data_IF_955805635908
#
_entry.id   IF_955805635908
#
_cell.length_a   1.000
_cell.length_b   1.000
_cell.length_c   1.000
_cell.angle_alpha   90.00
_cell.angle_beta   90.00
_cell.angle_gamma   90.00
#
_symmetry.space_group_name_H-M   'P 1'
#
loop_
_entity.id
_entity.type
_entity.pdbx_description
1 polymer ?
#
# COMPACT_ATOMS: atom_id res chain seq x y z
N UNK A 1 28.42 1.56 2.98
CA UNK A 1 26.89 1.99 2.64
C UNK A 1 26.67 0.23 2.81
N UNK A 2 25.85 -0.16 3.51
CA UNK A 2 25.56 -1.55 3.47
C UNK A 2 24.51 -1.67 2.30
N UNK A 3 24.37 -2.84 1.28
CA UNK A 3 23.58 -3.44 0.32
C UNK A 3 22.00 -2.95 0.75
N UNK A 4 21.53 -2.20 0.11
CA UNK A 4 19.89 -2.18 -0.11
C UNK A 4 19.60 -3.39 0.18
N UNK A 5 18.26 -3.97 1.28
CA UNK A 5 17.45 -5.02 1.25
C UNK A 5 16.08 -4.69 1.58
N UNK A 6 15.72 -3.79 0.98
CA UNK A 6 14.24 -2.82 1.15
C UNK A 6 13.42 -3.59 0.03
N UNK A 7 12.11 -4.79 0.27
CA UNK A 7 11.65 -5.21 -0.69
C UNK A 7 9.75 -3.93 -0.60
N UNK A 8 9.19 -4.01 -1.93
CA UNK A 8 7.60 -3.63 -1.90
C UNK A 8 7.08 -4.65 -2.37
N UNK A 9 6.17 -4.88 -1.25
CA UNK A 9 4.75 -5.66 -1.56
C UNK A 9 3.92 -4.62 -2.14
N UNK A 10 4.17 -4.80 -3.34
CA UNK A 10 2.87 -4.30 -4.01
C UNK A 10 1.34 -4.80 -4.47
N UNK A 11 0.13 -4.69 -3.80
CA UNK A 11 -0.64 -4.98 -3.79
C UNK A 11 -2.55 -5.09 -4.75
N UNK A 12 -2.39 -5.56 -5.37
CA UNK A 12 -3.24 -5.81 -6.79
C UNK A 12 -4.36 -6.90 -6.74
N UNK A 13 -4.62 -7.01 -5.83
CA UNK A 13 -5.67 -8.37 -5.71
C UNK A 13 -7.46 -8.00 -5.45
N UNK A 14 -7.17 -6.96 -5.28
CA UNK A 14 -8.68 -6.57 -4.93
C UNK A 14 -9.91 -5.98 -5.96
N UNK A 15 -10.48 -6.83 -5.91
CA UNK A 15 -11.61 -6.64 -7.14
C UNK A 15 -12.33 -5.43 -7.23
N UNK A 16 -12.46 -4.24 -6.50
CA UNK A 16 -12.65 -3.08 -7.18
C UNK A 16 -14.10 -2.86 -7.39
N UNK A 17 -14.79 -3.24 -6.33
CA UNK A 17 -16.31 -3.48 -6.56
C UNK A 17 -16.96 -2.29 -6.53
N UNK A 18 -16.44 -1.20 -5.76
CA UNK A 18 -17.24 0.46 -6.13
C UNK A 18 -16.56 0.75 -7.48
N UNK A 19 -15.83 0.77 -8.41
CA UNK A 19 -15.59 1.08 -9.35
C UNK A 19 -16.68 0.66 -10.94
N UNK A 20 -17.95 0.08 -10.39
CA UNK A 20 -18.93 -0.35 -11.22
C UNK A 20 -18.28 -0.75 -12.72
N UNK A 21 -17.12 -1.55 -12.64
CA UNK A 21 -16.32 -1.73 -13.82
C UNK A 21 -16.19 -3.14 -14.00
N UNK A 22 -16.25 -3.76 -15.16
CA UNK A 22 -15.46 -5.39 -15.26
C UNK A 22 -13.74 -5.40 -15.25
N UNK A 23 -13.53 -4.13 -15.34
CA UNK A 23 -11.96 -3.82 -15.09
C UNK A 23 -11.35 -3.80 -13.88
N UNK A 24 -10.67 -4.39 -13.48
CA UNK A 24 -10.31 -4.27 -11.81
C UNK A 24 -9.06 -2.63 -12.08
N UNK A 25 -9.61 -2.02 -11.02
CA UNK A 25 -9.34 -0.48 -10.62
C UNK A 25 -7.75 -0.50 -11.03
N UNK A 26 -6.78 -1.19 -10.65
CA UNK A 26 -5.71 -1.37 -10.83
C UNK A 26 -5.01 -1.48 -12.02
N UNK A 27 -5.78 -1.99 -12.96
CA UNK A 27 -5.89 -2.01 -14.05
C UNK A 27 -6.01 -1.61 -15.15
N UNK A 28 -7.18 -0.29 -14.91
CA UNK A 28 -7.58 0.64 -15.28
C UNK A 28 -6.58 1.85 -15.95
N UNK A 29 -7.10 2.13 -17.32
CA UNK A 29 -6.21 2.98 -17.93
C UNK A 29 -6.36 4.58 -16.98
N UNK A 30 -4.91 5.24 -17.04
CA UNK A 30 -4.60 6.27 -16.63
C UNK A 30 -3.59 7.08 -17.43
N UNK A 31 -4.08 7.68 -18.38
CA UNK A 31 -3.18 8.59 -19.62
C UNK A 31 -2.38 6.83 -20.48
N UNK A 32 -3.11 6.54 -20.68
CA UNK A 32 -2.62 5.24 -21.39
C UNK A 32 -1.64 4.69 -21.03
N UNK A 33 -1.76 4.29 -19.52
CA UNK A 33 -1.09 3.29 -19.00
C UNK A 33 -1.97 3.34 -17.59
N UNK A 34 -1.36 1.43 -17.27
CA UNK A 34 -2.51 1.23 -16.13
C UNK A 34 -2.19 1.79 -14.91
N UNK A 35 -3.06 1.65 -13.64
CA UNK A 35 -3.04 2.87 -12.25
C UNK A 35 -1.90 2.10 -11.73
N UNK A 36 -1.92 0.44 -11.81
CA UNK A 36 -0.54 -0.17 -11.30
C UNK A 36 0.59 -0.19 -11.54
N UNK A 37 0.50 0.36 -12.81
CA UNK A 37 2.14 0.73 -13.83
C UNK A 37 2.83 2.03 -12.72
N UNK A 38 2.07 3.01 -11.87
CA UNK A 38 2.37 4.05 -11.73
C UNK A 38 3.26 4.07 -10.34
N UNK A 39 3.24 3.12 -9.40
CA UNK A 39 3.61 2.71 -8.62
C UNK A 39 4.90 1.79 -8.62
N UNK A 40 4.58 0.85 -9.21
CA UNK A 40 5.64 -0.16 -10.31
C UNK A 40 6.61 1.04 -10.56
N UNK A 41 6.37 1.65 -11.17
CA UNK A 41 7.75 2.95 -11.68
C UNK A 41 8.18 3.50 -10.73
N UNK A 42 7.56 3.78 -9.92
CA UNK A 42 8.66 4.53 -8.13
C UNK A 42 8.87 3.65 -7.78
N UNK A 43 8.36 2.18 -7.45
CA UNK A 43 9.71 1.42 -6.88
C UNK A 43 10.65 0.94 -7.67
N UNK A 44 10.16 0.97 -8.94
CA UNK A 44 11.48 0.27 -10.05
C UNK A 44 12.81 1.21 -9.94
N UNK A 45 12.33 2.86 -10.01
CA UNK A 45 13.21 3.99 -10.33
C UNK A 45 14.07 4.33 -8.82
N UNK A 46 13.48 3.68 -7.48
CA UNK A 46 14.13 4.31 -6.30
C UNK A 46 15.27 3.43 -6.18
N UNK A 47 16.51 4.39 -6.01
CA UNK A 47 17.32 3.51 -5.24
C UNK A 47 17.26 2.66 -3.91
N UNK A 48 16.16 2.89 -3.13
CA UNK A 48 16.04 2.13 -2.09
C UNK A 48 15.33 0.86 -1.80
N UNK A 49 15.00 0.72 -2.85
CA UNK A 49 14.02 -0.41 -3.10
C UNK A 49 15.02 -1.45 -4.02
N UNK A 50 15.20 -2.99 -3.67
CA UNK A 50 16.24 -3.92 -4.33
C UNK A 50 15.49 -4.93 -4.99
N UNK A 51 14.16 -5.12 -4.55
CA UNK A 51 13.75 -6.09 -5.02
C UNK A 51 11.60 -5.51 -5.18
N UNK A 52 10.55 -5.80 -6.07
CA UNK A 52 9.14 -6.04 -6.00
C UNK A 52 8.67 -7.25 -5.45
N UNK A 53 7.52 -7.61 -4.83
CA UNK A 53 6.87 -8.57 -4.76
C UNK A 53 4.96 -8.02 -5.57
N UNK A 54 4.90 -8.36 -6.97
CA UNK A 54 3.84 -8.11 -7.10
C UNK A 54 2.43 -9.34 -6.60
N UNK A 55 1.38 -8.47 -5.70
CA UNK A 55 0.26 -9.59 -5.43
C UNK A 55 -0.26 -9.28 -6.02
N UNK A 56 -1.57 -10.26 -7.05
CA UNK A 56 -2.66 -10.24 -7.81
C UNK A 56 -3.96 -10.95 -7.55
N UNK A 57 -4.55 -11.30 -8.24
CA UNK A 57 -5.58 -12.73 -8.20
C UNK A 57 -5.27 -13.71 -9.11
N UNK A 58 -5.18 -14.79 -8.55
CA UNK A 58 -4.60 -15.70 -9.21
C UNK A 58 -5.06 -15.88 -10.56
N UNK A 59 -6.24 -15.63 -11.37
CA UNK A 59 -6.46 -15.35 -12.49
C UNK A 59 -5.64 -14.00 -13.31
N UNK A 60 -4.95 -13.50 -12.75
CA UNK A 60 -3.97 -12.38 -13.26
C UNK A 60 -2.52 -12.66 -13.32
N UNK A 61 -2.28 -13.47 -12.68
CA UNK A 61 -0.49 -14.07 -12.36
C UNK A 61 -0.04 -13.61 -13.76
N UNK A 62 -0.23 -14.44 -14.18
CA UNK A 62 0.34 -15.18 -15.79
C UNK A 62 0.19 -13.62 -16.87
N UNK A 63 -1.11 -13.05 -16.55
CA UNK A 63 -1.35 -11.91 -17.63
C UNK A 63 -0.64 -10.52 -16.55
N UNK A 64 -0.20 -10.50 -15.49
CA UNK A 64 0.70 -9.32 -14.94
C UNK A 64 2.04 -9.41 -15.37
N UNK A 65 2.69 -10.77 -15.73
CA UNK A 65 3.87 -11.14 -16.01
C UNK A 65 4.07 -10.74 -17.00
N UNK A 66 3.41 -11.19 -17.95
CA UNK A 66 3.73 -10.52 -19.83
C UNK A 66 3.22 -9.22 -20.10
N UNK A 67 2.02 -8.76 -19.49
CA UNK A 67 0.94 -7.07 -20.04
C UNK A 67 1.67 -6.39 -19.33
N UNK A 68 1.94 -6.48 -17.89
CA UNK A 68 2.77 -5.07 -16.64
C UNK A 68 4.23 -5.62 -16.22
N UNK A 69 4.46 -6.49 -16.17
CA UNK A 69 6.25 -6.94 -16.12
C UNK A 69 6.73 -6.53 -17.21
N UNK A 70 6.34 -7.38 -17.65
CA UNK A 70 7.69 -7.33 -18.63
C UNK A 70 7.29 -6.79 -19.99
N UNK A 71 6.17 -6.15 -20.27
CA UNK A 71 6.40 -5.08 -21.36
C UNK A 71 6.30 -3.76 -20.88
N UNK A 72 6.46 -3.40 -19.44
CA UNK A 72 7.16 -2.06 -18.80
C UNK A 72 8.13 -2.34 -18.43
N UNK A 73 9.11 -3.28 -18.64
CA UNK A 73 10.34 -3.22 -17.92
C UNK A 73 10.89 -3.25 -16.62
N UNK A 74 9.67 -3.52 -15.53
CA UNK A 74 10.46 -3.76 -14.38
C UNK A 74 10.55 -4.84 -13.74
N UNK A 75 11.92 -4.80 -13.83
CA UNK A 75 13.49 -5.74 -13.99
C UNK A 75 13.25 -5.85 -12.43
N UNK A 76 12.73 -5.35 -11.41
CA UNK A 76 12.76 -5.30 -10.12
C UNK A 76 11.59 -6.18 -9.00
N UNK A 77 10.57 -6.53 -10.38
CA UNK A 77 9.72 -7.48 -9.94
C UNK A 77 10.11 -8.67 -9.95
N UNK A 78 10.87 -9.04 -8.65
CA UNK A 78 11.45 -10.99 -8.44
C UNK A 78 9.96 -11.80 -8.66
N UNK A 79 9.50 -11.53 -8.11
CA UNK A 79 8.51 -12.53 -7.82
C UNK A 79 6.49 -11.58 -7.98
N UNK A 80 5.54 -12.54 -9.04
CA UNK A 80 4.03 -12.10 -9.21
C UNK A 80 3.43 -13.41 -8.44
N UNK A 81 3.20 -13.02 -7.15
CA UNK A 81 2.05 -13.79 -6.49
C UNK A 81 0.77 -13.84 -6.40
N UNK A 82 0.05 -14.72 -6.69
CA UNK A 82 -1.46 -15.02 -5.74
C UNK A 82 -1.48 -14.49 -4.69
N UNK A 83 -2.59 -13.73 -4.47
CA UNK A 83 -3.16 -12.76 -3.48
C UNK A 83 -4.10 -14.29 -2.55
N UNK A 84 -4.92 -13.81 -1.65
CA UNK A 84 -5.87 -14.48 -0.34
C UNK A 84 -7.22 -14.02 -1.23
N UNK A 85 -8.30 -14.63 -0.35
CA UNK A 85 -9.35 -14.03 0.42
C UNK A 85 -9.49 -12.41 0.33
N UNK A 86 -8.74 -12.53 1.72
CA UNK A 86 -9.01 -11.24 1.60
C UNK A 86 -7.66 -10.05 1.95
N UNK A 87 -7.68 -8.78 1.96
CA UNK A 87 -6.47 -8.07 1.95
C UNK A 87 -4.81 -8.49 2.50
N UNK A 88 -5.35 -8.74 4.06
CA UNK A 88 -4.48 -9.28 5.04
C UNK A 88 -3.98 -10.86 4.42
N UNK A 89 -4.53 -11.57 3.61
CA UNK A 89 -4.16 -12.65 3.11
C UNK A 89 -3.43 -12.64 2.00
N UNK A 90 -3.55 -11.29 1.04
CA UNK A 90 -2.68 -11.38 -0.14
C UNK A 90 -1.45 -10.88 0.85
N UNK A 91 -1.07 -9.95 1.51
CA UNK A 91 -0.21 -9.66 2.83
C UNK A 91 0.65 -10.47 2.64
N UNK A 92 0.13 -11.56 3.35
CA UNK A 92 0.97 -12.36 4.02
C UNK A 92 1.55 -13.49 2.94
N UNK A 93 0.59 -13.77 1.69
CA UNK A 93 1.42 -13.97 0.40
C UNK A 93 2.71 -13.50 -0.02
N UNK A 94 1.82 -12.36 0.06
CA UNK A 94 3.63 -11.07 -0.21
C UNK A 94 4.89 -11.21 0.45
N UNK A 95 5.08 -11.23 2.11
CA UNK A 95 5.86 -11.53 2.80
C UNK A 95 6.41 -12.70 3.01
N UNK A 96 5.81 -13.78 2.60
CA UNK A 96 6.27 -15.06 2.43
C UNK A 96 7.14 -15.02 0.64
N UNK A 97 6.81 -14.34 -0.21
CA UNK A 97 7.47 -14.36 -1.29
C UNK A 97 9.16 -13.56 -0.92
N UNK A 98 9.38 -12.56 -0.11
CA UNK A 98 10.24 -12.15 0.35
C UNK A 98 11.42 -13.23 0.50
N UNK A 99 12.65 -12.43 -0.02
CA UNK A 99 13.89 -13.00 0.63
C UNK A 99 14.85 -11.91 0.65
N UNK A 100 15.83 -12.35 1.78
CA UNK A 100 16.67 -11.44 2.51
C UNK A 100 16.37 -9.81 2.42
N UNK A 101 15.12 -9.83 3.11
CA UNK A 101 14.23 -8.71 3.30
C UNK A 101 14.98 -8.34 4.68
N UNK A 102 15.02 -6.62 4.55
CA UNK A 102 15.54 -6.08 6.27
C UNK A 102 14.18 -5.03 6.42
N UNK A 103 13.34 -4.35 5.42
CA UNK A 103 12.42 -3.73 5.33
C UNK A 103 11.22 -4.07 4.79
N UNK A 104 10.09 -4.22 4.74
CA UNK A 104 9.25 -4.11 3.80
C UNK A 104 8.46 -2.87 3.61
N UNK A 105 7.70 -2.79 2.60
CA UNK A 105 6.97 -1.41 2.34
C UNK A 105 5.33 -2.11 1.40
N UNK A 106 4.63 -2.03 2.81
CA UNK A 106 3.19 -2.59 2.14
C UNK A 106 2.44 -1.25 1.56
N UNK A 107 2.18 -1.38 0.12
CA UNK A 107 1.59 -0.74 -1.03
C UNK A 107 0.54 -1.45 -1.51
N UNK A 108 -0.88 -0.52 -1.52
CA UNK A 108 -1.51 -0.32 -2.32
C UNK A 108 -1.39 -0.20 -4.13
N UNK A 109 -1.81 -1.22 -4.93
CA UNK A 109 -1.41 -0.66 -6.04
C UNK A 109 -2.04 0.30 -6.93
N UNK A 110 -3.26 0.43 -6.11
CA UNK A 110 -3.96 1.20 -6.50
C UNK A 110 -3.91 3.02 -5.93
N UNK A 111 -2.71 2.92 -5.41
CA UNK A 111 -2.06 4.42 -5.10
C UNK A 111 -1.34 5.26 -6.05
N UNK A 112 -1.44 5.53 -7.40
CA UNK A 112 -0.72 5.81 -8.43
C UNK A 112 0.43 7.03 -8.18
N UNK A 113 -0.01 8.29 -7.58
CA UNK A 113 1.08 8.75 -6.59
C UNK A 113 1.95 9.36 -5.49
N UNK A 114 2.25 7.76 -5.29
CA UNK A 114 3.60 7.46 -4.43
C UNK A 114 5.18 8.19 -5.13
N UNK A 115 5.60 8.90 -4.36
CA UNK A 115 7.09 9.20 -4.55
C UNK A 115 8.66 8.74 -4.10
N UNK A 116 9.33 8.92 -4.16
CA UNK A 116 10.64 8.53 -3.74
C UNK A 116 11.01 9.32 -2.12
N UNK A 117 10.10 10.81 -2.22
CA UNK A 117 10.60 11.30 -0.89
C UNK A 117 9.33 10.50 0.22
N UNK A 118 8.76 10.24 -0.12
CA UNK A 118 7.88 9.54 1.21
C UNK A 118 8.12 8.14 1.51
N UNK A 119 8.62 7.24 0.21
CA UNK A 119 9.48 6.24 0.86
C UNK A 119 10.59 6.78 1.66
N UNK A 120 11.47 7.63 1.26
CA UNK A 120 12.74 7.97 2.53
C UNK A 120 12.30 8.05 3.01
N UNK A 121 11.11 8.91 3.80
CA UNK A 121 10.37 9.43 5.37
C UNK A 121 10.09 8.44 5.74
N UNK A 122 9.11 7.37 5.04
CA UNK A 122 8.90 6.37 5.76
C UNK A 122 9.69 5.53 6.41
N UNK A 123 10.63 4.95 5.29
CA UNK A 123 11.77 4.17 5.82
C UNK A 123 12.62 4.47 6.92
N UNK A 124 13.01 5.91 6.99
CA UNK A 124 13.98 6.60 8.43
C UNK A 124 12.86 6.34 9.17
N UNK A 125 11.60 7.04 9.43
CA UNK A 125 10.15 6.98 10.47
C UNK A 125 10.50 4.94 10.68
N UNK A 126 10.59 4.16 10.03
CA UNK A 126 10.40 2.56 10.26
C UNK A 126 11.77 2.30 11.13
N UNK A 127 13.00 2.88 10.94
CA UNK A 127 14.63 2.64 11.17
C UNK A 127 14.13 3.31 12.56
N UNK A 128 13.62 3.90 13.39
CA UNK A 128 13.53 4.21 14.43
C UNK A 128 12.80 3.20 15.44
N UNK A 129 11.57 2.82 15.20
CA UNK A 129 11.12 2.22 16.04
C UNK A 129 10.19 0.64 15.39
N UNK A 130 10.62 0.44 14.06
CA UNK A 130 10.84 -0.74 13.80
C UNK A 130 9.18 -1.31 13.08
N UNK A 131 8.57 0.42 12.49
CA UNK A 131 7.49 0.40 11.95
C UNK A 131 7.23 1.71 11.78
N UNK A 132 6.59 2.05 10.57
CA UNK A 132 6.13 3.34 10.38
C UNK A 132 5.17 3.41 9.44
N UNK A 133 3.80 4.22 9.23
CA UNK A 133 2.57 4.09 8.37
C UNK A 133 2.89 5.47 7.77
N UNK A 134 2.75 5.58 6.13
CA UNK A 134 2.71 6.81 5.68
C UNK A 134 1.02 7.31 5.89
N UNK A 135 0.89 8.54 6.29
CA UNK A 135 -0.25 9.44 6.43
C UNK A 135 -0.42 10.77 5.93
N UNK A 136 -1.63 11.54 6.55
CA UNK A 136 -2.04 12.86 6.18
C UNK A 136 -2.42 13.37 7.71
N UNK A 137 -2.57 14.34 7.91
CA UNK A 137 -3.32 15.17 9.07
C UNK A 137 -4.69 15.36 7.97
N UNK A 138 -5.90 15.08 9.00
CA UNK A 138 -6.91 15.47 8.35
C UNK A 138 -7.64 16.98 8.04
N UNK A 139 -7.77 17.27 6.96
CA UNK A 139 -8.12 18.78 6.39
C UNK A 139 -9.46 18.88 6.84
N UNK A 140 -10.66 17.75 7.02
CA UNK A 140 -11.60 18.28 8.15
C UNK A 140 -12.34 17.31 9.20
N UNK A 141 -13.02 18.01 9.80
CA UNK A 141 -13.91 17.98 10.86
C UNK A 141 -14.29 16.47 10.81
N UNK A 142 -14.11 15.66 11.42
CA UNK A 142 -14.47 14.69 11.62
C UNK A 142 -15.20 14.12 12.99
N UNK A 143 -16.76 13.24 12.78
CA UNK A 143 -17.05 13.17 13.84
C UNK A 143 -17.24 11.77 13.83
N UNK A 144 -17.47 10.66 15.11
CA UNK A 144 -18.25 9.29 15.30
C UNK A 144 -18.96 9.27 15.51
N UNK A 145 -19.96 8.56 15.02
CA UNK A 145 -21.06 8.39 15.20
C UNK A 145 -21.46 6.98 15.75
N UNK A 146 -22.42 7.29 16.85
CA UNK A 146 -23.12 5.96 17.17
C UNK A 146 -24.14 5.50 16.27
N UNK A 147 -24.39 3.62 16.93
CA UNK A 147 -24.99 3.25 16.39
C UNK A 147 -26.47 3.56 15.82
N UNK A 148 -27.25 4.40 16.10
CA UNK A 148 -28.07 5.02 15.57
C UNK A 148 -27.60 6.25 14.94
N UNK A 149 -26.74 6.73 14.64
CA UNK A 149 -26.66 8.05 13.23
C UNK A 149 -25.82 9.07 14.17
N UNK A 150 -26.03 9.52 15.37
CA UNK A 150 -25.89 10.32 16.33
C UNK A 150 -24.72 11.08 16.39
N UNK A 151 -24.21 11.97 16.88
CA UNK A 151 -22.74 12.32 17.25
C UNK A 151 -22.66 11.87 18.56
N UNK A 152 -21.51 10.82 18.81
CA UNK A 152 -20.94 10.70 19.74
C UNK A 152 -19.98 11.49 20.12
N UNK A 153 -18.61 11.21 19.32
CA UNK A 153 -17.39 12.11 20.03
C UNK A 153 -17.07 13.10 18.39
N UNK A 154 -16.13 14.16 19.13
CA UNK A 154 -15.64 14.63 17.97
C UNK A 154 -14.11 15.29 18.18
N UNK A 155 -12.72 14.20 17.41
CA UNK A 155 -12.07 14.06 17.97
C UNK A 155 -11.10 15.66 18.04
N UNK A 156 -9.86 15.64 18.42
CA UNK A 156 -9.40 17.06 18.42
C UNK A 156 -8.80 16.64 16.84
N UNK A 157 -9.20 17.61 16.11
CA UNK A 157 -8.60 17.47 13.98
C UNK A 157 -7.12 17.39 14.11
N UNK A 158 -5.95 17.82 15.39
CA UNK A 158 -4.75 17.96 15.29
C UNK A 158 -3.76 16.46 15.37
N UNK A 159 -4.93 15.65 16.46
CA UNK A 159 -4.83 14.26 16.53
C UNK A 159 -5.17 13.28 15.05
N UNK A 160 -6.12 13.61 13.96
CA UNK A 160 -6.41 12.37 13.49
C UNK A 160 -5.95 12.52 12.44
N UNK A 161 -5.17 11.44 12.03
CA UNK A 161 -4.58 11.31 10.64
C UNK A 161 -4.91 10.42 9.75
N UNK A 162 -5.05 10.46 8.01
CA UNK A 162 -5.82 9.64 7.48
C UNK A 162 -4.12 8.85 6.96
N UNK A 163 -4.91 7.39 6.80
CA UNK A 163 -3.93 6.34 6.95
C UNK A 163 -3.65 6.30 5.26
N UNK A 164 -2.76 6.47 4.73
CA UNK A 164 -2.10 5.95 3.46
C UNK A 164 -0.96 4.55 3.25
N UNK A 165 -0.87 4.63 2.22
CA UNK A 165 0.40 3.37 1.87
C UNK A 165 1.68 4.20 1.43
N UNK A 166 2.94 3.59 1.32
CA UNK A 166 3.09 2.15 1.79
C UNK A 166 3.35 2.40 3.44
N UNK A 167 2.67 1.59 4.00
CA UNK A 167 2.93 0.92 5.71
C UNK A 167 4.42 0.47 5.49
N UNK A 168 5.09 0.60 6.49
CA UNK A 168 6.80 0.00 6.21
C UNK A 168 7.25 -1.27 7.59
N UNK A 169 7.81 -2.12 7.88
CA UNK A 169 8.00 -2.53 8.58
C UNK A 169 9.40 -3.17 8.81
N UNK A 170 9.77 -3.68 9.71
CA UNK A 170 10.94 -4.43 9.75
C UNK A 170 10.73 -5.81 9.33
N UNK A 171 11.15 -6.60 8.43
CA UNK A 171 10.30 -7.98 7.61
C UNK A 171 10.37 -8.80 8.95
N UNK A 172 10.78 -9.22 9.99
CA UNK A 172 10.55 -10.26 10.77
C UNK A 172 9.85 -10.05 11.90
N UNK A 173 9.01 -8.91 12.54
CA UNK A 173 8.62 -8.09 12.89
C UNK A 173 7.31 -8.49 12.50
N UNK A 174 6.70 -7.78 11.43
CA UNK A 174 5.60 -8.07 10.22
C UNK A 174 5.17 -9.37 10.11
N UNK A 175 6.07 -10.04 9.36
CA UNK A 175 6.11 -11.60 9.47
C UNK A 175 5.59 -12.52 10.02
N UNK A 176 6.06 -12.42 11.69
CA UNK A 176 6.15 -12.91 12.73
C UNK A 176 4.69 -12.34 13.23
N UNK A 177 4.23 -11.33 13.42
CA UNK A 177 2.60 -10.80 13.38
C UNK A 177 2.05 -11.38 12.70
N UNK A 178 1.91 -11.34 11.29
CA UNK A 178 0.59 -12.14 10.39
C UNK A 178 1.03 -13.82 10.77
N UNK A 179 2.27 -14.28 11.31
CA UNK A 179 1.99 -15.77 10.99
C UNK A 179 1.41 -15.95 12.57
N UNK A 180 0.72 -15.17 13.70
CA UNK A 180 0.47 -15.03 14.54
C UNK A 180 -1.15 -14.89 14.51
N UNK A 181 -0.96 -13.84 14.28
CA UNK A 181 -2.92 -13.42 13.72
C UNK A 181 -3.88 -14.39 12.80
N UNK A 182 -2.66 -15.08 11.92
CA UNK A 182 -3.67 -15.82 10.80
C UNK A 182 -4.29 -17.10 11.41
N UNK A 183 -4.00 -16.91 12.70
CA UNK A 183 -4.28 -18.14 13.67
C UNK A 183 -5.33 -17.86 14.61
N UNK A 184 -5.69 -16.89 14.71
CA UNK A 184 -6.40 -16.50 15.66
C UNK A 184 -7.91 -15.93 15.05
N UNK A 185 -8.13 -16.37 14.13
CA UNK A 185 -9.49 -16.25 13.64
C UNK A 185 -10.24 -14.44 13.89
N UNK A 186 -8.78 -13.22 13.66
CA UNK A 186 -9.46 -12.05 13.62
C UNK A 186 -10.41 -11.82 12.78
N UNK A 187 -11.18 -11.07 12.80
CA UNK A 187 -11.93 -10.15 12.23
C UNK A 187 -12.04 -8.68 12.42
N UNK A 188 -12.14 -7.76 11.35
CA UNK A 188 -11.74 -6.60 11.38
C UNK A 188 -10.87 -5.73 11.16
N UNK A 189 -9.31 -6.53 10.74
CA UNK A 189 -8.38 -6.32 10.55
C UNK A 189 -8.44 -4.80 9.10
N UNK A 190 -7.94 -3.67 9.56
CA UNK A 190 -8.53 -3.00 8.05
C UNK A 190 -7.26 -2.37 7.37
N UNK A 191 -6.15 -2.47 8.22
CA UNK A 191 -4.53 -1.99 7.34
C UNK A 191 -3.38 -2.93 8.25
N UNK A 192 -1.84 -2.51 7.61
CA UNK A 192 -0.96 -3.88 8.60
C UNK A 192 -0.67 -3.17 9.44
N UNK A 193 -0.84 -2.30 9.89
CA UNK A 193 -0.64 -1.41 11.58
C UNK A 193 -1.16 -2.29 12.50
N UNK A 194 -1.91 -2.00 12.21
CA UNK A 194 -3.23 -2.73 12.99
C UNK A 194 -2.47 -4.49 13.51
N UNK A 195 -2.89 -4.91 12.70
CA UNK A 195 -1.62 -6.30 12.74
C UNK A 195 -0.61 -5.98 13.73
N UNK A 196 0.49 -5.43 13.08
CA UNK A 196 1.85 -5.23 13.80
C UNK A 196 1.48 -4.57 15.65
N UNK A 197 0.45 -3.23 15.77
CA UNK A 197 0.05 -3.10 16.82
C UNK A 197 -0.43 -3.87 17.63
N UNK A 198 -0.88 -4.95 17.60
CA UNK A 198 -2.09 -6.03 17.87
C UNK A 198 -1.09 -7.33 18.54
N UNK A 199 -0.38 -7.52 17.51
CA UNK A 199 0.48 -8.77 18.13
C UNK A 199 1.83 -8.53 18.06
N UNK A 200 1.91 -7.42 18.26
CA UNK A 200 3.78 -6.88 18.74
C UNK A 200 3.95 -6.12 20.02
N UNK A 201 2.95 -5.13 19.47
CA UNK A 201 2.47 -3.64 21.01
C UNK A 201 3.84 -2.58 20.27
N UNK A 202 4.11 -3.15 18.97
CA UNK A 202 5.45 -1.65 18.62
C UNK A 202 4.19 -0.53 18.42
N UNK A 203 5.58 0.53 18.61
CA UNK A 203 4.55 1.72 18.35
C UNK A 203 5.19 1.92 16.92
N UNK A 204 4.12 2.22 16.34
CA UNK A 204 3.93 3.04 14.67
C UNK A 204 4.33 4.44 14.99
N UNK A 205 5.32 5.00 14.20
CA UNK A 205 5.26 6.21 13.49
C UNK A 205 4.56 6.81 12.72
N UNK A 206 3.89 7.39 12.55
CA UNK A 206 3.65 7.99 11.19
C UNK A 206 4.36 9.39 10.55
N UNK A 207 4.43 8.50 9.43
CA UNK A 207 5.58 10.07 8.22
C UNK A 207 4.73 10.66 7.33
N UNK A 208 4.98 11.60 7.00
CA UNK A 208 4.11 12.37 6.40
C UNK A 208 4.12 11.96 4.91
N UNK A 209 3.19 12.05 4.24
CA UNK A 209 2.80 11.65 2.85
C UNK A 209 2.03 13.00 1.99
N UNK A 210 1.33 12.31 1.02
CA UNK A 210 1.36 13.34 0.44
C UNK A 210 -0.65 13.41 0.22
N UNK A 211 -1.33 14.60 -0.01
CA UNK A 211 -2.51 15.06 0.10
C UNK A 211 -3.19 14.11 -1.73
N UNK A 212 -1.86 14.49 -2.64
CA UNK A 212 -2.03 13.64 -3.61
C UNK A 212 -2.30 12.59 -3.79
N UNK A 213 -1.20 11.30 -3.04
CA UNK A 213 -1.41 10.29 -2.87
C UNK A 213 -2.58 9.49 -2.78
N UNK A 214 -3.64 9.76 -2.99
CA UNK A 214 -4.78 9.23 -3.14
C UNK A 214 -5.10 7.71 -3.81
N UNK A 215 -6.07 7.05 -2.96
CA UNK A 215 -6.32 5.76 -3.46
C UNK A 215 -7.54 5.79 -4.30
N UNK A 216 -7.14 5.31 -5.83
CA UNK A 216 -8.37 5.41 -6.56
C UNK A 216 -8.81 4.24 -6.47
N UNK A 217 -10.76 4.24 -5.80
CA UNK A 217 -11.26 3.51 -5.41
C UNK A 217 -13.33 4.16 -5.82
N UNK A 218 -13.09 5.02 -6.54
CA UNK A 218 -14.45 5.30 -6.75
C UNK A 218 -13.90 5.76 -8.60
N UNK A 219 -15.25 5.97 -9.65
CA UNK A 219 -14.84 7.00 -10.97
C UNK A 219 -14.30 8.34 -10.64
N UNK A 220 -14.78 8.79 -9.90
CA UNK A 220 -14.12 10.10 -9.39
C UNK A 220 -13.01 10.73 -9.35
N UNK A 221 -12.01 9.19 -8.45
CA UNK A 221 -10.82 9.41 -8.35
C UNK A 221 -10.09 9.40 -9.61
N UNK A 222 -10.26 8.96 -10.27
CA UNK A 222 -9.85 8.63 -12.01
C UNK A 222 -9.58 9.96 -12.48
N UNK A 223 -10.82 10.72 -12.25
CA UNK A 223 -10.53 12.50 -12.78
C UNK A 223 -9.68 12.83 -12.29
N UNK A 224 -9.99 13.24 -11.10
CA UNK A 224 -8.57 13.56 -9.77
C UNK A 224 -7.33 13.31 -10.44
N UNK A 225 -7.23 11.65 -10.70
CA UNK A 225 -5.82 10.95 -10.61
C UNK A 225 -5.62 11.55 -12.26
N UNK A 226 -6.65 12.59 -13.31
CA UNK A 226 -5.82 12.75 -14.49
C UNK A 226 -5.63 14.00 -14.14
N UNK A 227 -6.28 15.13 -13.16
CA UNK A 227 -5.96 16.30 -13.00
C UNK A 227 -4.54 16.48 -12.58
N UNK A 228 -3.99 15.77 -11.54
CA UNK A 228 -2.63 14.87 -11.25
C UNK A 228 -1.95 15.33 -11.70
N UNK A 229 -2.03 14.14 -13.18
CA UNK A 229 -0.77 13.96 -13.94
C UNK A 229 -0.79 15.11 -15.08
N UNK A 230 -1.33 15.83 -15.70
CA UNK A 230 -1.66 17.39 -16.23
C UNK A 230 -0.70 18.27 -15.68
N UNK A 231 -1.17 18.56 -14.38
CA UNK A 231 -0.21 19.67 -13.82
C UNK A 231 1.25 19.23 -13.80
N UNK A 232 1.41 17.92 -13.54
CA UNK A 232 3.01 17.94 -13.83
C UNK A 232 3.52 17.74 -15.01
N UNK A 233 3.22 18.13 -15.93
CA UNK A 233 3.65 18.30 -17.25
C UNK A 233 3.58 19.94 -17.95
N UNK A 234 3.38 20.63 -16.81
CA UNK A 234 3.73 22.09 -17.19
C UNK A 234 4.93 22.61 -15.74
#
# INVERSE_FOLDING_TARGET
>A
MGECRNTAIVLAAGQGKRMHSKIQKQFMELNGMPVLCYSLRCFQESPLIRDIILVTGEEYVSWCKEEIVEKYGFTKVSAVVSGGKERYDSVYEGLRACKDTEYVLIHDGARPFIDNGIIERGLMAAAQTGASVVGMPSKDTVKIADVEGNVSETPDRSSVWIVQTPQIFRYPLIYDAYTSILKKEMTGITDDAMVAEHETGVKIRFSEGSYRNIKITTPEDLVIAEAFLRENRE
#
